data_IF_287474666940
#
_entry.id   IF_287474666940
#
_cell.length_a   1.000
_cell.length_b   1.000
_cell.length_c   1.000
_cell.angle_alpha   90.00
_cell.angle_beta   90.00
_cell.angle_gamma   90.00
#
_symmetry.space_group_name_H-M   'P 1'
#
loop_
_entity.id
_entity.type
_entity.pdbx_description
1 polymer ?
#
# COMPACT_ATOMS: atom_id res chain seq x y z
N UNK A 1 24.60 14.78 -11.70
CA UNK A 1 23.78 14.86 -10.54
C UNK A 1 23.83 16.32 -10.59
N UNK A 2 22.30 16.64 -10.06
CA UNK A 2 21.84 17.52 -10.47
C UNK A 2 21.33 17.88 -9.19
N UNK A 3 21.08 18.79 -8.28
CA UNK A 3 20.62 19.13 -6.57
C UNK A 3 19.16 19.06 -6.82
N UNK A 4 17.95 18.32 -6.32
CA UNK A 4 16.82 18.59 -5.99
C UNK A 4 17.16 19.29 -4.69
N UNK A 5 15.76 20.27 -5.16
CA UNK A 5 15.64 21.70 -3.98
C UNK A 5 15.00 20.99 -2.88
N UNK A 6 15.09 21.20 -2.17
CA UNK A 6 14.69 21.20 -0.26
C UNK A 6 12.99 21.89 -0.63
N UNK A 7 12.03 21.31 -0.79
CA UNK A 7 10.73 21.92 -0.55
C UNK A 7 9.68 21.60 0.02
N UNK A 8 10.23 21.03 1.02
CA UNK A 8 9.51 20.59 2.36
C UNK A 8 9.20 21.52 3.78
N UNK A 9 8.41 22.72 3.27
CA UNK A 9 7.91 23.22 4.39
C UNK A 9 6.33 22.99 4.09
N UNK A 10 5.66 22.46 4.85
CA UNK A 10 4.34 22.60 5.60
C UNK A 10 3.16 22.99 4.42
N UNK A 11 2.55 21.59 4.07
CA UNK A 11 1.53 22.26 3.40
C UNK A 11 0.49 20.39 4.04
N UNK A 12 -0.19 20.93 4.70
CA UNK A 12 -1.56 19.69 5.30
C UNK A 12 -2.06 19.01 4.03
N UNK A 13 -1.22 19.03 3.38
CA UNK A 13 -1.92 17.82 1.79
C UNK A 13 -1.34 16.42 2.24
N UNK A 14 -2.53 15.82 2.38
CA UNK A 14 -2.01 14.60 1.92
C UNK A 14 -1.11 14.34 1.09
N UNK A 15 0.17 13.66 1.00
CA UNK A 15 1.07 13.88 -0.05
C UNK A 15 0.54 12.60 -0.86
N UNK A 16 1.33 12.58 -2.21
CA UNK A 16 0.45 11.43 -2.89
C UNK A 16 1.70 10.33 -2.43
N UNK A 17 2.56 10.51 -2.25
CA UNK A 17 3.96 9.62 -1.81
C UNK A 17 3.63 8.90 -0.61
N UNK A 18 2.97 9.72 0.58
CA UNK A 18 2.52 8.93 1.45
C UNK A 18 1.30 8.05 1.38
N UNK A 19 0.57 8.12 0.74
CA UNK A 19 -0.44 7.28 0.30
C UNK A 19 0.27 6.03 -0.49
N UNK A 20 0.87 6.12 -1.96
CA UNK A 20 1.69 5.21 -2.50
C UNK A 20 2.45 4.59 -1.38
N UNK A 21 3.28 5.21 -0.59
CA UNK A 21 4.15 4.16 0.79
C UNK A 21 3.29 3.28 1.06
N UNK A 22 2.29 4.05 1.86
CA UNK A 22 1.33 2.89 3.15
C UNK A 22 0.63 1.43 1.69
N UNK A 23 0.37 1.78 0.65
CA UNK A 23 -0.67 1.16 0.08
C UNK A 23 1.13 0.25 -0.48
N UNK A 24 2.33 0.73 -0.95
CA UNK A 24 3.42 -0.41 -1.19
C UNK A 24 3.75 -1.38 0.03
N UNK A 25 3.27 -1.04 1.59
CA UNK A 25 4.04 -1.55 2.79
C UNK A 25 2.94 -2.48 2.69
N UNK A 26 1.56 -2.67 2.40
CA UNK A 26 0.40 -3.43 2.23
C UNK A 26 0.61 -4.49 1.27
N UNK A 27 0.98 -3.93 0.43
CA UNK A 27 1.31 -4.85 -0.96
C UNK A 27 2.57 -5.52 -0.85
N UNK A 28 3.63 -5.34 0.31
CA UNK A 28 4.84 -5.73 0.61
C UNK A 28 4.57 -6.73 1.88
N UNK A 29 3.70 -6.48 2.05
CA UNK A 29 3.34 -7.56 3.44
C UNK A 29 2.53 -8.56 2.98
N UNK A 30 1.41 -8.45 1.71
CA UNK A 30 0.77 -9.19 1.17
C UNK A 30 2.06 -10.43 -0.01
N UNK A 31 2.72 -9.76 -0.54
CA UNK A 31 4.26 -10.74 -1.06
C UNK A 31 4.79 -11.27 0.07
N UNK A 32 5.18 -10.47 1.17
CA UNK A 32 5.72 -11.79 1.99
C UNK A 32 4.60 -12.60 2.59
N UNK A 33 3.45 -12.47 2.64
CA UNK A 33 2.29 -13.48 3.43
C UNK A 33 2.32 -14.67 2.12
N UNK A 34 2.38 -14.27 1.18
CA UNK A 34 2.18 -14.88 -0.08
C UNK A 34 4.06 -16.23 -0.14
N UNK A 35 4.60 -15.22 -0.40
CA UNK A 35 5.93 -16.36 -0.02
C UNK A 35 6.17 -17.19 1.04
N UNK A 36 5.84 -16.70 2.05
CA UNK A 36 5.65 -17.58 3.31
C UNK A 36 4.86 -18.79 3.13
N UNK A 37 3.37 -18.56 2.44
CA UNK A 37 2.28 -20.00 2.47
C UNK A 37 2.72 -20.48 1.29
N UNK A 38 3.58 -20.21 -0.07
CA UNK A 38 4.43 -20.82 -0.98
C UNK A 38 5.24 -21.72 -0.32
N UNK A 39 6.20 -21.16 0.56
CA UNK A 39 7.14 -21.86 1.78
C UNK A 39 6.54 -23.04 2.77
N UNK A 40 5.68 -22.96 3.08
CA UNK A 40 4.79 -23.69 4.13
C UNK A 40 5.16 -25.48 3.31
N UNK A 41 4.78 -25.75 4.33
CA UNK A 41 5.06 -27.41 4.13
C UNK A 41 3.08 -27.92 3.21
N UNK A 42 2.39 -27.16 3.35
CA UNK A 42 0.75 -27.33 2.64
C UNK A 42 0.54 -25.70 2.49
N UNK A 43 0.74 -25.48 1.27
CA UNK A 43 0.47 -24.29 0.92
C UNK A 43 -1.02 -24.18 1.01
N UNK A 44 -1.75 -23.14 1.42
CA UNK A 44 -3.24 -23.07 1.44
C UNK A 44 -3.39 -22.09 0.12
N UNK A 45 -4.24 -22.68 -1.31
CA UNK A 45 -3.89 -22.18 -2.49
C UNK A 45 -5.33 -21.01 -2.50
N UNK A 46 -6.51 -21.18 -1.58
CA UNK A 46 -7.18 -20.26 -1.19
C UNK A 46 -6.69 -18.98 -0.33
N UNK A 47 -6.12 -19.34 0.57
CA UNK A 47 -5.28 -18.16 1.59
C UNK A 47 -4.17 -17.09 0.15
N UNK A 48 -4.04 -18.49 -0.76
CA UNK A 48 -3.26 -17.25 -1.55
C UNK A 48 -3.81 -16.84 -2.69
N UNK A 49 -5.49 -17.57 -2.93
CA UNK A 49 -6.24 -16.30 -3.78
C UNK A 49 -6.50 -15.10 -2.79
N UNK A 50 -6.92 -15.31 -1.77
CA UNK A 50 -6.95 -13.82 -0.95
C UNK A 50 -6.09 -12.92 -0.74
N UNK A 51 -4.85 -13.65 -0.53
CA UNK A 51 -3.76 -12.76 -0.48
C UNK A 51 -3.20 -11.80 -1.87
N UNK A 52 -3.12 -12.53 -2.87
CA UNK A 52 -3.24 -12.69 -4.41
C UNK A 52 -4.43 -11.04 -5.06
N UNK A 53 -5.71 -11.71 -4.37
CA UNK A 53 -6.29 -10.52 -4.91
C UNK A 53 -6.46 -9.55 -4.30
N UNK A 54 -5.96 -9.48 -2.65
CA UNK A 54 -5.80 -8.07 -2.06
C UNK A 54 -4.40 -7.55 -2.64
N UNK A 55 -3.67 -8.08 -2.86
CA UNK A 55 -2.68 -7.18 -3.49
C UNK A 55 -2.83 -6.47 -5.09
N UNK A 56 -3.89 -7.54 -5.87
CA UNK A 56 -3.86 -6.71 -7.08
C UNK A 56 -5.38 -5.71 -6.95
N UNK A 57 -6.14 -5.78 -5.92
CA UNK A 57 -6.80 -4.63 -5.17
C UNK A 57 -5.93 -3.28 -4.58
N UNK A 58 -5.16 -3.50 -3.79
CA UNK A 58 -4.23 -2.44 -3.71
C UNK A 58 -3.19 -1.81 -4.98
N UNK A 59 -2.84 -2.72 -5.89
CA UNK A 59 -2.61 -2.34 -7.15
C UNK A 59 -3.04 -1.35 -8.08
N UNK A 60 -5.03 -1.60 -7.51
CA UNK A 60 -5.84 -1.34 -8.55
C UNK A 60 -5.80 0.43 -7.66
N UNK A 61 -6.03 0.51 -6.25
CA UNK A 61 -6.14 1.81 -5.59
C UNK A 61 -4.74 2.36 -5.73
N UNK A 62 -3.64 1.32 -6.16
CA UNK A 62 -2.46 2.37 -6.32
C UNK A 62 -2.44 3.48 -7.36
N UNK A 63 -3.06 2.56 -8.65
CA UNK A 63 -3.34 3.36 -10.22
C UNK A 63 -4.39 4.21 -10.15
N UNK A 64 -5.10 4.00 -9.57
CA UNK A 64 -6.07 5.15 -8.74
C UNK A 64 -5.85 6.11 -8.10
N UNK A 65 -4.50 6.20 -7.18
CA UNK A 65 -4.34 7.09 -6.57
C UNK A 65 -3.36 7.79 -7.73
N UNK A 66 -2.98 7.62 -8.31
CA UNK A 66 -1.59 8.13 -9.71
C UNK A 66 -3.29 9.07 -10.28
N UNK A 67 -4.01 9.06 -10.76
CA UNK A 67 -5.16 9.48 -11.25
C UNK A 67 -6.26 10.80 -10.39
N UNK A 68 -5.57 10.10 -9.29
CA UNK A 68 -6.88 10.62 -8.69
C UNK A 68 -6.34 12.28 -7.75
N UNK A 69 -6.99 13.15 -7.70
CA UNK A 69 -6.92 14.48 -7.29
C UNK A 69 -6.43 14.16 -5.35
N UNK A 70 -5.73 15.42 -4.92
CA UNK A 70 -5.36 15.32 -3.83
C UNK A 70 -6.45 15.21 -2.28
N UNK A 71 -7.73 15.80 -2.66
CA UNK A 71 -9.01 15.11 -1.79
C UNK A 71 -8.90 13.16 -1.67
N UNK A 72 -9.69 12.90 -2.98
CA UNK A 72 -9.43 11.31 -2.93
C UNK A 72 -8.12 11.00 -2.91
N UNK A 73 -6.97 11.30 -2.60
CA UNK A 73 -5.68 10.53 -2.42
C UNK A 73 -6.00 10.58 -0.78
N UNK A 74 -6.23 12.19 0.00
CA UNK A 74 -6.49 11.86 1.00
C UNK A 74 -7.17 11.00 1.86
N UNK A 75 -8.44 10.27 1.78
CA UNK A 75 -9.38 9.23 2.08
C UNK A 75 -8.66 8.21 1.51
N UNK A 76 -7.96 7.35 0.46
CA UNK A 76 -7.36 6.58 0.08
C UNK A 76 -6.32 6.13 1.01
N UNK A 77 -5.27 7.20 1.35
CA UNK A 77 -4.56 7.26 2.30
C UNK A 77 -4.96 6.66 3.89
N UNK A 78 -5.86 7.90 4.52
CA UNK A 78 -6.69 7.46 5.53
C UNK A 78 -6.92 6.20 5.26
N UNK A 79 -7.53 5.47 4.83
CA UNK A 79 -8.29 3.92 4.80
C UNK A 79 -7.00 3.05 4.69
N UNK A 80 -5.90 3.69 3.65
CA UNK A 80 -5.09 2.42 4.18
C UNK A 80 -4.31 2.80 5.38
N UNK A 81 -3.96 3.79 5.77
CA UNK A 81 -2.79 3.91 7.22
C UNK A 81 -3.66 3.22 8.14
N UNK A 82 -5.01 3.16 8.41
CA UNK A 82 -5.97 2.54 9.35
C UNK A 82 -5.64 0.60 9.08
N UNK A 83 -5.49 0.23 7.95
CA UNK A 83 -5.65 -0.98 7.48
C UNK A 83 -4.32 -1.52 7.51
N UNK A 84 -3.22 -0.70 7.13
CA UNK A 84 -1.83 -1.21 7.70
C UNK A 84 -1.80 -0.70 8.89
N UNK A 85 -1.95 -0.32 9.84
CA UNK A 85 -2.29 -0.27 11.01
C UNK A 85 -2.32 -1.81 11.75
N UNK A 86 -3.71 -2.02 11.32
CA UNK A 86 -4.71 -3.13 11.71
C UNK A 86 -3.86 -4.35 11.17
N UNK A 87 -3.01 -4.82 10.17
CA UNK A 87 -2.25 -5.66 9.65
C UNK A 87 -1.02 -5.67 10.65
N UNK A 88 -0.44 -4.38 11.05
CA UNK A 88 0.88 -4.61 11.44
C UNK A 88 0.73 -4.49 12.99
N UNK A 89 -0.45 -4.49 13.34
CA UNK A 89 -0.87 -4.99 15.12
C UNK A 89 -1.30 -6.44 15.07
N UNK A 90 -0.85 -6.93 14.01
CA UNK A 90 -1.56 -8.67 14.14
C UNK A 90 -0.11 -9.41 14.27
#
# INVERSE_FOLDING_TARGET
>A
MVPIPEGHLLSEHVNPEAAEHLVQEVSAWYSEQIAKERRAAVPDAEQLKILTAGLAACAADQQALEDAGPEEVAEIAARYAARSQELKGQ
#
